data_IF_371196418963
#
_entry.id   IF_371196418963
#
_cell.length_a   1.000
_cell.length_b   1.000
_cell.length_c   1.000
_cell.angle_alpha   90.00
_cell.angle_beta   90.00
_cell.angle_gamma   90.00
#
_symmetry.space_group_name_H-M   'P 1'
#
loop_
_entity.id
_entity.type
_entity.pdbx_description
1 polymer ?
#
# COMPACT_ATOMS: atom_id res chain seq x y z
N UNK A 1 -7.40 -100.65 -31.15
CA UNK A 1 -7.18 -101.29 -30.15
C UNK A 1 -5.93 -100.58 -29.49
N UNK A 2 -5.52 -100.78 -28.47
CA UNK A 2 -4.50 -100.82 -27.49
C UNK A 2 -3.21 -101.07 -28.42
N UNK A 3 -1.86 -100.46 -28.40
CA UNK A 3 -1.43 -100.19 -26.85
C UNK A 3 -0.25 -98.74 -27.09
N UNK A 4 -0.03 -98.08 -26.08
CA UNK A 4 0.62 -97.62 -24.90
C UNK A 4 2.43 -98.88 -24.61
N UNK A 5 3.15 -97.76 -24.77
CA UNK A 5 4.10 -97.78 -24.02
C UNK A 5 5.23 -97.01 -24.26
N UNK A 6 5.82 -95.84 -23.54
CA UNK A 6 7.28 -94.95 -22.96
C UNK A 6 8.08 -94.41 -23.97
N UNK A 7 8.03 -93.31 -23.52
CA UNK A 7 9.31 -92.13 -23.76
C UNK A 7 9.50 -91.26 -22.69
N UNK A 8 10.47 -91.89 -21.95
CA UNK A 8 10.68 -91.22 -20.38
C UNK A 8 11.27 -90.09 -20.63
N UNK A 9 11.68 -89.21 -19.86
CA UNK A 9 12.63 -88.19 -19.61
C UNK A 9 13.05 -87.25 -20.45
N UNK A 10 12.81 -85.70 -19.77
CA UNK A 10 13.46 -84.54 -20.30
C UNK A 10 12.56 -83.76 -19.01
N UNK A 11 12.64 -83.53 -18.14
CA UNK A 11 12.17 -82.52 -16.97
C UNK A 11 13.34 -82.10 -16.40
N UNK A 12 13.72 -81.12 -17.36
CA UNK A 12 15.04 -80.09 -16.73
C UNK A 12 15.10 -78.90 -16.79
N UNK A 13 14.25 -78.45 -15.19
CA UNK A 13 15.00 -77.56 -14.35
C UNK A 13 16.04 -76.82 -14.77
N UNK A 14 15.23 -75.32 -15.99
CA UNK A 14 15.73 -74.15 -15.82
C UNK A 14 14.92 -73.14 -16.09
N UNK A 15 14.38 -72.69 -15.09
CA UNK A 15 14.07 -71.27 -14.08
C UNK A 15 14.31 -70.89 -13.28
N UNK A 16 15.83 -71.11 -12.69
CA UNK A 16 16.53 -70.29 -12.14
C UNK A 16 16.44 -68.93 -11.87
N UNK A 17 15.78 -68.27 -11.17
CA UNK A 17 15.98 -67.15 -10.42
C UNK A 17 16.74 -65.94 -11.10
N UNK A 18 16.53 -65.14 -11.73
CA UNK A 18 16.90 -63.96 -12.11
C UNK A 18 15.68 -62.86 -11.68
N UNK A 19 15.87 -62.55 -10.69
CA UNK A 19 15.07 -61.70 -9.71
C UNK A 19 16.70 -60.91 -9.55
N UNK A 20 16.75 -60.31 -10.94
CA UNK A 20 17.83 -59.09 -10.44
C UNK A 20 16.66 -57.62 -9.84
N UNK A 21 17.81 -57.58 -8.07
CA UNK A 21 17.50 -57.63 -7.01
C UNK A 21 17.66 -56.09 -7.33
N UNK A 22 15.79 -55.64 -7.61
CA UNK A 22 16.27 -53.93 -8.69
C UNK A 22 17.14 -53.16 -7.67
N UNK A 23 17.88 -52.55 -7.56
CA UNK A 23 19.28 -51.80 -6.80
C UNK A 23 17.87 -50.70 -5.79
N UNK A 24 18.22 -50.83 -4.62
CA UNK A 24 17.79 -50.29 -3.34
C UNK A 24 17.60 -48.95 -4.16
N UNK A 25 16.24 -48.34 -4.45
CA UNK A 25 16.15 -46.69 -4.49
C UNK A 25 17.38 -45.84 -3.93
N UNK A 26 18.10 -44.73 -4.93
CA UNK A 26 19.00 -44.20 -3.94
C UNK A 26 18.76 -43.33 -2.91
N UNK A 27 19.12 -43.53 -2.16
CA UNK A 27 18.19 -42.80 -1.00
C UNK A 27 17.86 -41.39 -1.13
N UNK A 28 16.92 -41.06 -0.72
CA UNK A 28 15.89 -39.62 -1.13
C UNK A 28 16.65 -38.44 -0.37
N UNK A 29 17.43 -37.65 -1.57
CA UNK A 29 18.46 -35.95 -0.81
C UNK A 29 17.67 -36.01 0.52
N UNK A 30 18.33 -35.69 1.49
CA UNK A 30 17.29 -34.96 2.60
C UNK A 30 16.76 -33.99 2.11
N UNK A 31 15.10 -33.57 2.99
CA UNK A 31 14.37 -32.60 2.57
C UNK A 31 15.14 -31.69 2.51
N UNK A 32 15.00 -30.42 1.59
CA UNK A 32 15.95 -29.27 1.80
C UNK A 32 15.38 -28.33 2.98
N UNK A 33 16.15 -27.74 4.26
CA UNK A 33 16.13 -27.06 5.14
C UNK A 33 15.05 -26.34 4.47
N UNK A 34 14.36 -25.89 5.94
CA UNK A 34 12.80 -25.01 6.08
C UNK A 34 13.49 -23.65 5.50
N UNK A 35 12.54 -22.80 5.28
CA UNK A 35 12.92 -21.23 4.63
C UNK A 35 12.99 -20.57 5.64
N UNK A 36 14.01 -19.45 5.96
CA UNK A 36 14.64 -18.64 7.13
C UNK A 36 13.46 -17.40 7.21
N UNK A 37 13.02 -17.00 7.83
CA UNK A 37 12.22 -16.20 8.33
C UNK A 37 12.45 -15.09 7.18
N UNK A 38 13.80 -14.57 7.07
CA UNK A 38 14.33 -13.11 6.03
C UNK A 38 13.62 -13.68 4.50
N UNK A 39 13.77 -15.04 4.23
CA UNK A 39 14.05 -15.56 2.65
C UNK A 39 11.68 -15.50 2.39
N UNK A 40 10.96 -16.00 3.82
CA UNK A 40 9.66 -15.86 3.51
C UNK A 40 9.36 -14.15 3.71
N UNK A 41 10.22 -13.23 4.54
CA UNK A 41 9.89 -12.24 4.65
C UNK A 41 10.43 -11.25 2.72
N UNK A 42 11.58 -11.62 2.18
CA UNK A 42 11.66 -11.16 0.88
C UNK A 42 10.59 -11.71 0.12
N UNK A 43 10.15 -12.87 -0.08
CA UNK A 43 9.51 -13.36 -0.74
C UNK A 43 7.76 -12.58 -1.14
N UNK A 44 7.51 -12.44 0.52
CA UNK A 44 6.54 -11.41 0.50
C UNK A 44 6.68 -9.99 0.26
N UNK A 45 7.25 -9.70 0.50
CA UNK A 45 8.01 -8.05 0.29
C UNK A 45 8.32 -7.94 -1.13
N UNK A 46 8.60 -8.85 -2.11
CA UNK A 46 8.49 -8.82 -3.45
C UNK A 46 7.42 -8.32 -4.24
N UNK A 47 6.36 -9.11 -3.76
CA UNK A 47 4.71 -9.05 -4.25
C UNK A 47 4.18 -7.63 -3.86
N UNK A 48 5.03 -7.07 -2.29
CA UNK A 48 3.63 -5.67 -2.07
C UNK A 48 4.49 -4.87 -2.27
N UNK A 49 5.58 -4.42 -2.55
CA UNK A 49 6.86 -3.17 -2.58
C UNK A 49 5.94 -3.11 -3.57
N UNK A 50 5.82 -3.46 -4.91
CA UNK A 50 5.07 -2.69 -5.97
C UNK A 50 3.76 -1.55 -5.51
N UNK A 51 2.97 -1.82 -5.22
CA UNK A 51 1.43 -1.57 -4.35
C UNK A 51 1.55 -0.78 -3.41
N UNK A 52 2.54 -0.53 -2.80
CA UNK A 52 2.83 0.44 -2.02
C UNK A 52 3.25 2.01 -2.14
N UNK A 53 3.61 1.84 -3.50
CA UNK A 53 4.08 3.45 -3.98
C UNK A 53 3.00 3.63 -5.14
N UNK A 54 2.38 2.47 -5.52
CA UNK A 54 1.27 2.78 -6.58
C UNK A 54 0.62 3.49 -6.61
N UNK A 55 -0.56 3.45 -8.01
CA UNK A 55 -1.85 4.10 -8.41
C UNK A 55 -2.55 4.29 -7.36
N UNK A 56 -3.83 5.30 -7.02
CA UNK A 56 -4.70 4.82 -6.02
C UNK A 56 -5.69 3.75 -6.02
N UNK A 57 -5.63 2.54 -7.08
CA UNK A 57 -6.76 1.48 -6.91
C UNK A 57 -5.18 0.34 -6.34
N UNK A 58 -4.03 0.82 -6.28
CA UNK A 58 -2.88 -0.14 -5.62
C UNK A 58 -3.78 -0.81 -3.95
N UNK A 59 -4.14 0.37 -3.34
CA UNK A 59 -4.20 0.01 -1.74
C UNK A 59 -5.28 -1.34 -1.51
N UNK A 60 -6.17 -1.39 -2.69
CA UNK A 60 -6.83 -2.42 -2.59
C UNK A 60 -6.02 -4.00 -2.89
N UNK A 61 -5.12 -4.01 -4.23
CA UNK A 61 -4.53 -4.86 -4.29
C UNK A 61 -3.63 -5.31 -3.13
N UNK A 62 -3.06 -4.18 -2.37
CA UNK A 62 -1.89 -4.31 -1.70
C UNK A 62 -2.37 -4.93 -0.36
N UNK A 63 -3.94 -4.80 0.05
CA UNK A 63 -4.94 -5.17 0.94
C UNK A 63 -4.78 -7.13 0.29
N UNK A 64 -5.28 -7.41 -0.18
CA UNK A 64 -5.83 -8.61 -1.10
C UNK A 64 -4.28 -9.01 -0.99
N UNK A 65 -3.06 -8.96 -1.71
CA UNK A 65 -1.85 -9.65 -1.55
C UNK A 65 -1.64 -9.83 -0.24
N UNK A 66 -1.48 -8.74 0.55
CA UNK A 66 -1.00 -9.27 1.99
C UNK A 66 -1.40 -10.27 2.51
N UNK A 67 -3.57 -9.68 2.08
CA UNK A 67 -3.78 -11.28 3.31
C UNK A 67 -3.62 -12.34 2.29
N UNK A 68 -3.30 -12.95 1.06
CA UNK A 68 -2.95 -13.70 0.70
C UNK A 68 -1.60 -14.92 0.95
N UNK A 69 -0.78 -13.41 0.85
CA UNK A 69 0.76 -14.25 1.29
C UNK A 69 1.01 -14.40 2.64
N UNK A 70 0.02 -13.65 3.82
CA UNK A 70 0.27 -13.59 4.98
C UNK A 70 -0.47 -15.01 5.40
N UNK A 71 -1.36 -15.45 4.02
CA UNK A 71 -2.28 -16.70 4.86
C UNK A 71 -1.26 -18.02 4.36
N UNK A 72 -0.43 -17.72 3.46
CA UNK A 72 1.11 -19.08 3.08
C UNK A 72 1.77 -19.39 4.38
N UNK A 73 2.04 -18.00 4.92
CA UNK A 73 3.24 -17.86 5.80
C UNK A 73 2.53 -18.65 6.67
N UNK A 74 1.21 -19.28 7.41
CA UNK A 74 0.29 -19.53 8.61
C UNK A 74 1.07 -21.23 8.51
N UNK A 75 1.72 -21.64 7.69
CA UNK A 75 1.84 -23.03 6.86
C UNK A 75 3.14 -23.28 7.27
N UNK A 76 3.76 -22.05 7.21
CA UNK A 76 5.90 -22.25 7.07
C UNK A 76 5.95 -22.11 8.40
N UNK A 77 7.37 -23.11 8.84
CA UNK A 77 7.94 -23.25 10.29
C UNK A 77 8.44 -22.01 11.04
N UNK A 78 8.79 -20.97 9.98
CA UNK A 78 9.16 -19.72 10.22
C UNK A 78 8.09 -18.39 10.02
N UNK A 79 7.23 -18.74 9.47
CA UNK A 79 6.43 -18.13 9.28
C UNK A 79 5.34 -16.60 10.61
N UNK A 80 5.47 -16.97 11.73
CA UNK A 80 5.13 -16.07 12.15
C UNK A 80 6.50 -14.57 12.59
N UNK A 81 7.62 -15.43 12.49
CA UNK A 81 8.89 -14.45 12.41
C UNK A 81 8.72 -13.71 11.14
N UNK A 82 8.20 -13.96 9.87
CA UNK A 82 8.57 -13.73 8.65
C UNK A 82 7.31 -13.04 8.77
N UNK A 83 5.84 -12.82 9.10
CA UNK A 83 4.93 -12.00 9.22
C UNK A 83 5.50 -10.75 10.34
N UNK A 84 5.81 -10.81 11.71
CA UNK A 84 6.18 -9.93 12.49
C UNK A 84 7.16 -8.67 11.19
N UNK A 85 8.30 -9.42 10.81
CA UNK A 85 8.64 -8.61 9.78
C UNK A 85 8.14 -7.67 8.63
N UNK A 86 7.40 -8.74 7.78
CA UNK A 86 6.87 -7.86 7.00
C UNK A 86 5.40 -6.82 7.32
N UNK A 87 4.88 -7.04 8.76
CA UNK A 87 4.36 -5.99 9.71
C UNK A 87 5.02 -4.93 10.09
N UNK A 88 6.43 -4.99 10.44
CA UNK A 88 7.33 -3.70 11.04
C UNK A 88 7.53 -2.97 9.49
N UNK A 89 8.08 -3.52 8.75
CA UNK A 89 8.32 -2.74 7.21
C UNK A 89 6.69 -2.22 6.57
N UNK A 90 5.82 -2.43 6.75
CA UNK A 90 4.63 -1.74 6.28
C UNK A 90 4.46 -1.06 7.26
N UNK A 91 4.52 -0.82 8.34
CA UNK A 91 4.32 0.14 9.71
C UNK A 91 5.34 1.06 9.56
N UNK A 92 6.43 1.02 9.05
CA UNK A 92 7.79 2.41 8.57
C UNK A 92 7.31 2.40 7.48
N UNK A 93 7.19 1.76 6.41
CA UNK A 93 6.36 2.07 5.11
C UNK A 93 4.90 3.58 5.50
N UNK A 94 4.60 3.21 5.76
CA UNK A 94 3.11 3.76 6.67
C UNK A 94 3.98 5.64 7.15
N UNK A 95 4.52 4.96 7.98
CA UNK A 95 5.55 6.11 8.60
C UNK A 95 6.48 6.98 7.77
N UNK A 96 7.15 6.58 6.74
CA UNK A 96 7.87 7.02 6.08
C UNK A 96 7.29 7.94 4.83
N UNK A 97 6.30 7.28 4.22
CA UNK A 97 4.91 8.13 3.95
C UNK A 97 4.48 9.08 3.80
N UNK A 98 4.01 9.10 5.38
CA UNK A 98 3.33 10.14 6.15
C UNK A 98 4.48 10.99 6.35
N UNK A 99 5.31 11.02 6.86
CA UNK A 99 6.47 11.90 7.02
C UNK A 99 7.09 12.85 5.53
N UNK A 100 6.71 12.00 4.53
CA UNK A 100 7.34 12.45 3.48
C UNK A 100 6.09 12.95 2.69
N UNK A 101 5.07 13.55 3.28
CA UNK A 101 3.76 13.96 2.66
C UNK A 101 3.70 13.69 1.74
N UNK A 102 3.66 12.20 1.45
CA UNK A 102 3.35 11.13 -0.17
C UNK A 102 1.53 10.66 0.68
N UNK A 103 1.00 12.07 0.44
CA UNK A 103 -0.78 11.12 0.83
C UNK A 103 -1.13 10.15 0.44
N UNK A 104 -1.45 9.64 -1.13
CA UNK A 104 -1.83 8.74 -1.56
C UNK A 104 -0.98 7.26 -1.47
N UNK A 105 0.46 7.48 -1.26
CA UNK A 105 0.97 6.20 -0.74
C UNK A 105 0.57 5.90 0.96
N UNK A 106 0.15 6.93 1.57
CA UNK A 106 -0.72 6.77 2.83
C UNK A 106 -1.72 6.02 2.55
N UNK A 107 -2.70 6.26 1.77
CA UNK A 107 -3.95 5.95 1.91
C UNK A 107 -3.82 4.09 1.43
N UNK A 108 -2.50 3.93 0.35
CA UNK A 108 -2.79 2.80 -0.06
C UNK A 108 -1.79 1.97 1.06
N UNK A 109 -0.75 2.66 2.17
CA UNK A 109 -0.13 1.31 2.85
C UNK A 109 -1.53 1.80 3.98
N UNK A 110 -2.44 2.22 4.60
CA UNK A 110 -3.55 1.78 5.00
C UNK A 110 -4.27 1.22 4.99
N UNK A 111 -4.53 0.75 4.07
CA UNK A 111 -5.27 -0.30 3.53
C UNK A 111 -4.44 -2.05 3.69
N UNK A 112 -3.14 -2.17 3.36
CA UNK A 112 -2.35 -2.79 3.93
C UNK A 112 -2.24 -3.37 5.44
N UNK A 113 -2.27 -2.16 5.88
CA UNK A 113 -2.26 -2.48 8.06
C UNK A 113 -3.60 -3.09 8.17
N UNK A 114 -4.56 -2.33 7.69
CA UNK A 114 -6.00 -2.91 7.92
C UNK A 114 -5.66 -4.44 7.48
N UNK A 115 -5.63 -4.45 6.54
CA UNK A 115 -5.23 -6.14 6.29
C UNK A 115 -4.68 -7.20 7.29
N UNK A 116 -3.40 -6.41 8.28
CA UNK A 116 -3.02 -7.53 9.20
C UNK A 116 -3.17 -6.93 10.41
N UNK A 117 -3.89 -5.97 11.05
CA UNK A 117 -4.57 -5.43 12.24
C UNK A 117 -5.76 -4.69 12.07
N UNK A 118 -6.37 -5.28 11.84
CA UNK A 118 -8.05 -5.10 11.76
C UNK A 118 -8.65 -3.73 12.55
N UNK A 119 -8.89 -3.19 12.35
CA UNK A 119 -9.63 -1.93 13.59
C UNK A 119 -8.33 -1.08 14.13
N UNK A 120 -7.34 -1.24 13.92
CA UNK A 120 -6.18 0.29 14.52
C UNK A 120 -6.50 1.89 14.09
N UNK A 121 -6.90 2.12 15.54
CA UNK A 121 -7.32 3.51 15.87
C UNK A 121 -6.11 4.42 15.11
N UNK A 122 -5.16 3.88 15.25
CA UNK A 122 -4.25 4.81 14.36
C UNK A 122 -4.06 4.78 12.81
N UNK A 123 -4.39 3.80 12.37
CA UNK A 123 -4.42 3.94 10.84
C UNK A 123 -5.59 5.25 10.14
N UNK A 124 -6.95 4.67 11.29
CA UNK A 124 -7.96 5.92 11.02
C UNK A 124 -7.52 7.48 10.64
N UNK A 125 -6.72 7.49 12.00
CA UNK A 125 -6.54 8.87 11.68
C UNK A 125 -5.25 9.38 10.70
N UNK A 126 -4.37 8.47 10.43
CA UNK A 126 -3.40 8.46 9.12
C UNK A 126 -4.25 8.30 7.90
N UNK A 127 -5.19 7.57 7.53
CA UNK A 127 -6.58 7.96 6.61
C UNK A 127 -7.25 9.21 6.52
N UNK A 128 -7.79 9.58 7.91
CA UNK A 128 -8.11 10.70 7.60
C UNK A 128 -7.44 11.97 7.25
N UNK A 129 -6.58 12.23 8.18
CA UNK A 129 -5.89 13.36 7.61
C UNK A 129 -4.95 13.37 5.98
N UNK A 130 -4.71 12.64 5.43
CA UNK A 130 -4.52 12.00 4.52
C UNK A 130 -5.39 12.00 2.93
N UNK A 131 -6.56 11.93 3.40
CA UNK A 131 -7.88 12.30 2.56
C UNK A 131 -7.87 13.81 3.01
N UNK A 132 -8.06 14.52 4.07
CA UNK A 132 -7.97 15.78 3.73
C UNK A 132 -6.78 17.12 3.47
N UNK A 133 -5.95 16.36 3.45
CA UNK A 133 -4.53 16.76 2.63
C UNK A 133 -4.45 16.95 1.12
N UNK A 134 -4.97 15.62 0.91
CA UNK A 134 -5.46 14.95 -0.68
C UNK A 134 -6.32 16.33 -1.04
N UNK A 135 -7.74 16.71 -0.59
CA UNK A 135 -8.66 17.74 -0.60
C UNK A 135 -8.26 18.90 -0.48
N UNK A 136 -7.26 19.37 -0.01
CA UNK A 136 -6.83 20.65 0.20
C UNK A 136 -6.96 21.65 -1.06
N UNK A 137 -7.72 22.76 -0.56
CA UNK A 137 -8.14 23.55 -1.72
C UNK A 137 -6.51 24.13 -1.72
N UNK A 138 -6.65 24.43 -3.64
CA UNK A 138 -5.55 24.98 -3.77
C UNK A 138 -5.85 26.34 -4.42
N UNK A 139 -5.25 27.59 -3.57
CA UNK A 139 -5.83 28.96 -4.35
C UNK A 139 -4.19 29.87 -4.76
N UNK A 140 -5.18 30.40 -5.81
CA UNK A 140 -4.20 31.16 -6.39
C UNK A 140 -5.15 32.70 -6.16
N UNK A 141 -4.28 33.63 -5.45
CA UNK A 141 -4.71 34.54 -5.79
C UNK A 141 -4.95 35.93 -6.79
N UNK A 142 -5.78 36.42 -7.12
CA UNK A 142 -6.09 37.17 -8.40
C UNK A 142 -5.52 38.43 -8.05
N UNK A 143 -6.10 39.11 -7.00
CA UNK A 143 -5.74 40.50 -6.28
C UNK A 143 -6.58 41.04 -4.89
N UNK A 144 -5.75 42.26 -4.64
CA UNK A 144 -6.80 42.46 -3.41
C UNK A 144 -7.55 44.27 -3.68
N UNK A 145 -8.58 44.52 -3.53
CA UNK A 145 -9.22 45.26 -3.96
C UNK A 145 -9.58 46.31 -2.61
N UNK A 146 -10.41 47.12 -2.83
CA UNK A 146 -10.99 48.06 -1.85
C UNK A 146 -12.34 48.22 -1.68
N UNK A 147 -13.27 47.39 -1.07
CA UNK A 147 -14.62 47.75 -1.24
C UNK A 147 -15.71 48.10 -0.28
N UNK A 148 -16.01 49.12 -0.43
CA UNK A 148 -16.49 49.72 0.92
C UNK A 148 -15.28 50.02 1.66
N UNK A 149 -14.31 50.75 1.17
CA UNK A 149 -12.98 50.99 1.99
C UNK A 149 -13.02 50.04 2.72
N UNK A 150 -13.20 48.64 2.48
CA UNK A 150 -12.31 47.65 3.23
C UNK A 150 -11.84 47.12 2.63
N UNK A 151 -10.65 46.03 2.82
CA UNK A 151 -9.47 45.43 1.54
C UNK A 151 -10.23 43.67 1.58
N UNK A 152 -10.56 43.77 0.33
CA UNK A 152 -11.20 42.15 -0.03
C UNK A 152 -10.17 41.99 -0.84
N UNK A 153 -9.97 39.93 -0.82
CA UNK A 153 -8.85 39.79 -1.58
C UNK A 153 -9.78 38.73 -2.84
N UNK A 154 -9.29 38.31 -3.88
CA UNK A 154 -10.37 37.85 -4.85
C UNK A 154 -9.37 36.16 -4.93
N UNK A 155 -10.00 35.33 -5.03
CA UNK A 155 -8.74 33.83 -5.42
C UNK A 155 -9.98 33.05 -6.08
N UNK A 156 -8.70 32.75 -7.41
CA UNK A 156 -9.35 30.98 -7.68
C UNK A 156 -9.08 29.84 -6.81
N UNK A 157 -10.11 29.00 -6.65
CA UNK A 157 -10.40 28.05 -5.61
C UNK A 157 -10.52 26.77 -6.29
N UNK A 158 -9.20 26.24 -6.67
CA UNK A 158 -9.60 24.69 -6.74
C UNK A 158 -9.65 23.84 -6.18
N UNK A 159 -10.70 23.12 -6.31
CA UNK A 159 -11.06 21.76 -4.90
C UNK A 159 -10.70 20.66 -6.09
N UNK A 160 -9.64 20.48 -5.78
CA UNK A 160 -9.73 18.45 -6.10
C UNK A 160 -11.05 17.84 -5.47
N UNK A 161 -11.41 17.93 -4.78
CA UNK A 161 -12.92 16.78 -4.53
C UNK A 161 -13.86 16.96 -5.54
N UNK A 162 -14.05 18.45 -6.14
CA UNK A 162 -14.88 18.17 -6.96
C UNK A 162 -14.71 18.29 -8.68
N UNK A 163 -12.67 18.84 -8.69
CA UNK A 163 -12.35 19.19 -10.35
C UNK A 163 -12.81 20.13 -10.57
N UNK A 164 -13.68 21.13 -9.60
CA UNK A 164 -14.10 22.58 -10.07
C UNK A 164 -13.28 24.02 -9.72
N UNK A 165 -13.14 24.85 -10.40
CA UNK A 165 -12.13 25.88 -9.69
C UNK A 165 -13.59 27.17 -9.31
N UNK A 166 -13.65 27.68 -8.57
CA UNK A 166 -14.48 28.76 -8.02
C UNK A 166 -13.89 30.22 -7.92
N UNK A 167 -14.48 31.41 -8.20
CA UNK A 167 -14.16 32.43 -7.72
C UNK A 167 -14.42 32.69 -6.00
N UNK A 168 -13.99 33.38 -5.05
CA UNK A 168 -13.83 33.45 -3.88
C UNK A 168 -13.22 35.08 -3.54
N UNK A 169 -14.55 35.55 -3.11
CA UNK A 169 -14.46 37.35 -2.80
C UNK A 169 -14.71 37.26 -1.37
N UNK A 170 -13.24 37.43 -0.22
CA UNK A 170 -13.17 37.37 0.66
C UNK A 170 -12.68 38.40 1.62
N UNK A 171 -12.98 38.54 2.76
CA UNK A 171 -12.44 39.88 4.01
C UNK A 171 -11.58 38.75 4.79
N UNK A 172 -10.55 39.75 5.80
CA UNK A 172 -9.88 38.91 7.10
C UNK A 172 -11.08 38.57 7.74
N UNK A 173 -10.63 37.47 8.07
CA UNK A 173 -11.41 36.68 8.62
C UNK A 173 -12.99 36.09 8.30
N UNK A 174 -12.46 35.80 6.97
CA UNK A 174 -14.00 35.39 6.39
C UNK A 174 -13.69 33.64 6.22
N UNK A 175 -14.08 33.41 6.07
CA UNK A 175 -14.26 31.44 5.37
C UNK A 175 -14.93 31.94 4.56
N UNK A 176 -14.55 30.23 3.99
CA UNK A 176 -14.55 30.54 2.27
C UNK A 176 -13.70 28.39 1.95
N UNK A 177 -14.97 27.97 1.26
CA UNK A 177 -14.57 26.53 0.55
C UNK A 177 -13.49 25.77 1.84
N UNK A 178 -13.60 25.79 2.93
CA UNK A 178 -13.20 24.95 4.32
C UNK A 178 -11.54 25.64 4.62
N UNK A 179 -11.80 26.97 4.22
CA UNK A 179 -10.08 27.53 4.62
C UNK A 179 -10.80 29.30 5.35
N UNK A 180 -10.05 29.55 5.84
CA UNK A 180 -10.15 31.01 6.92
C UNK A 180 -8.84 32.24 6.40
N UNK A 181 -9.51 33.08 6.00
CA UNK A 181 -8.63 34.16 5.18
C UNK A 181 -7.83 34.67 6.61
N UNK A 182 -7.29 34.68 6.99
CA UNK A 182 -6.48 34.54 8.57
C UNK A 182 -5.45 36.61 8.54
N UNK A 183 -5.11 36.61 7.61
CA UNK A 183 -4.33 37.91 7.27
C UNK A 183 -4.10 38.63 5.93
N UNK A 184 -4.48 39.55 5.48
CA UNK A 184 -3.09 40.21 4.14
C UNK A 184 -1.98 40.30 4.54
N UNK A 185 -0.84 40.15 4.31
CA UNK A 185 0.49 40.36 4.19
C UNK A 185 0.58 41.05 3.25
N UNK A 186 1.60 42.15 3.83
CA UNK A 186 2.80 43.07 2.84
C UNK A 186 2.18 43.79 1.71
N UNK A 187 1.52 45.13 2.07
CA UNK A 187 1.05 46.09 1.10
C UNK A 187 0.56 45.57 -0.42
N UNK A 188 -0.27 44.22 0.57
CA UNK A 188 -0.96 43.38 -0.49
C UNK A 188 -0.74 42.71 -1.36
N UNK A 189 0.60 41.86 -0.96
CA UNK A 189 1.84 41.13 -2.32
C UNK A 189 1.46 39.55 -1.42
N UNK A 190 0.39 39.28 -0.69
CA UNK A 190 0.02 38.22 -0.08
C UNK A 190 -1.09 38.17 1.05
N UNK A 191 -1.28 36.41 1.34
CA UNK A 191 -2.58 36.67 2.07
C UNK A 191 -1.98 35.22 2.62
N UNK A 192 -2.38 35.22 4.11
CA UNK A 192 -2.45 33.96 4.97
C UNK A 192 -3.39 32.80 4.95
N UNK A 193 -3.56 32.38 4.86
CA UNK A 193 -4.62 31.35 5.07
C UNK A 193 -4.43 29.82 6.10
N UNK A 194 -5.52 29.98 6.35
CA UNK A 194 -6.00 28.60 7.73
C UNK A 194 -7.20 27.46 6.67
N UNK A 195 -6.33 26.51 7.23
CA UNK A 195 -7.14 25.05 6.29
C UNK A 195 -7.94 24.42 7.09
N UNK A 196 -9.38 24.72 7.35
CA UNK A 196 -10.04 24.14 8.88
C UNK A 196 -9.60 22.84 9.45
N UNK A 197 -9.60 21.65 8.01
CA UNK A 197 -9.84 20.69 8.78
C UNK A 197 -7.91 19.99 8.99
N UNK A 198 -7.38 20.70 9.17
CA UNK A 198 -6.18 20.05 9.60
C UNK A 198 -4.95 21.12 10.20
N UNK A 199 -6.27 22.47 10.28
CA UNK A 199 -5.55 23.52 11.59
C UNK A 199 -4.11 24.09 10.72
N UNK A 200 -3.79 23.81 9.50
CA UNK A 200 -2.47 24.58 8.78
C UNK A 200 -2.69 25.50 8.38
N UNK A 201 -1.89 26.42 8.80
CA UNK A 201 -1.69 27.70 7.76
C UNK A 201 -0.84 27.78 6.86
N UNK A 202 -1.11 28.71 5.67
CA UNK A 202 -0.16 28.71 4.77
C UNK A 202 -0.61 30.06 4.01
N UNK A 203 0.91 30.45 3.29
CA UNK A 203 0.96 31.78 2.43
C UNK A 203 0.74 31.81 1.35
N UNK A 204 -0.24 32.21 0.68
CA UNK A 204 -0.36 32.42 -1.06
C UNK A 204 0.13 33.66 -1.07
N UNK A 205 1.02 33.66 -2.31
CA UNK A 205 1.65 34.88 -3.10
C UNK A 205 0.87 35.65 -3.93
N UNK A 206 0.75 36.71 -4.21
CA UNK A 206 0.25 37.55 -5.31
C UNK A 206 0.77 37.46 -6.73
N UNK A 207 -0.05 37.57 -7.43
CA UNK A 207 0.76 37.73 -8.64
C UNK A 207 1.02 39.09 -9.00
N UNK A 208 2.20 39.06 -9.17
CA UNK A 208 3.00 40.72 -9.43
C UNK A 208 1.99 41.03 -10.54
N UNK A 209 1.45 41.88 -10.59
CA UNK A 209 0.93 43.08 -11.53
C UNK A 209 1.93 43.37 -12.74
N UNK A 210 2.57 42.87 -13.99
CA UNK A 210 3.40 43.14 -14.64
C UNK A 210 3.07 44.67 -15.39
#
# INVERSE_FOLDING_TARGET
MKRALLALCWIGLVFLSSCEREPPPPPTPPPPPPKTAQQLHGQVMSAVRPLINGAPESGALLKSSLTSELGKLRTEVNGEAARSLVETEVKDALKAAYDGERWQEVLNVCEGVDAMDPGNVRVVRYRERAIAEKNKPQVTMKGIFQIEGTPTVFFDVYLPETGVTTDAKVREGEEFHGLILEKILGDKEGAQLKYLKTEQSFTVKGVAQQ
#
